data_IF_274261865384
#
_entry.id   IF_274261865384
#
_cell.length_a   1.000
_cell.length_b   1.000
_cell.length_c   1.000
_cell.angle_alpha   90.00
_cell.angle_beta   90.00
_cell.angle_gamma   90.00
#
_symmetry.space_group_name_H-M   'P 1'
#
loop_
_entity.id
_entity.type
_entity.pdbx_description
1 polymer ?
#
# COMPACT_ATOMS: atom_id res chain seq x y z
N UNK A 1 -9.44 -1.52 18.71
CA UNK A 1 -9.20 -2.44 16.86
C UNK A 1 -10.49 -2.26 16.07
N UNK A 2 -10.43 -1.60 15.25
CA UNK A 2 -10.95 -1.62 14.14
C UNK A 2 -10.90 -2.09 12.69
N UNK A 3 -10.30 -3.37 12.41
CA UNK A 3 -9.66 -4.04 11.28
C UNK A 3 -11.26 -4.55 11.06
N UNK A 4 -11.86 -4.26 9.56
CA UNK A 4 -12.22 -4.56 8.65
C UNK A 4 -12.18 -6.25 8.51
N UNK A 5 -13.41 -6.26 7.81
CA UNK A 5 -13.50 -7.83 7.76
C UNK A 5 -12.08 -8.58 6.69
N UNK A 6 -11.55 -9.65 7.03
CA UNK A 6 -10.49 -10.21 6.11
C UNK A 6 -11.22 -10.88 5.02
N UNK A 7 -10.42 -10.25 3.41
CA UNK A 7 -10.82 -10.83 2.44
C UNK A 7 -9.50 -11.98 2.04
N UNK A 8 -9.78 -11.69 0.90
CA UNK A 8 -8.96 -13.12 -0.32
C UNK A 8 -8.20 -11.54 -0.39
N UNK A 9 -6.73 -11.33 -0.34
CA UNK A 9 -6.11 -10.37 -0.71
C UNK A 9 -4.47 -11.20 -1.92
N UNK A 10 -4.44 -10.46 -3.18
CA UNK A 10 -3.00 -10.83 -3.26
C UNK A 10 -1.86 -10.31 -2.86
N UNK A 11 -1.72 -9.64 -1.88
CA UNK A 11 -0.64 -9.37 -1.13
C UNK A 11 0.76 -8.84 -2.29
N UNK A 12 0.10 -8.83 -3.43
CA UNK A 12 1.87 -8.55 -4.05
C UNK A 12 1.52 -7.73 -5.73
N UNK A 13 0.01 -6.56 -5.04
CA UNK A 13 -0.71 -5.83 -6.20
C UNK A 13 0.26 -5.02 -6.68
N UNK A 14 1.33 -5.02 -7.08
CA UNK A 14 2.19 -3.75 -7.40
C UNK A 14 1.57 -4.12 -9.48
N UNK A 15 2.09 -2.54 -10.07
CA UNK A 15 2.01 -2.51 -11.73
C UNK A 15 2.36 -3.67 -12.44
N UNK A 16 3.32 -4.23 -12.54
CA UNK A 16 3.69 -5.72 -13.19
C UNK A 16 2.72 -6.56 -13.27
N UNK A 17 2.07 -6.89 -12.30
CA UNK A 17 1.06 -7.82 -11.71
C UNK A 17 0.18 -7.92 -13.07
N UNK A 18 -0.14 -6.24 -13.06
CA UNK A 18 -1.69 -6.02 -13.75
C UNK A 18 -1.47 -6.23 -15.23
N UNK A 19 -2.22 -7.28 -16.22
CA UNK A 19 -1.79 -7.36 -17.46
C UNK A 19 -3.39 -6.80 -18.09
N UNK A 20 -3.46 -6.15 -19.18
CA UNK A 20 -4.60 -5.52 -20.07
C UNK A 20 -3.97 -6.01 -21.46
N UNK A 21 -5.56 -6.84 -21.80
CA UNK A 21 -5.39 -7.03 -23.22
C UNK A 21 -6.04 -6.49 -24.04
N UNK A 22 -5.50 -6.64 -25.50
CA UNK A 22 -6.05 -6.32 -25.97
C UNK A 22 -7.29 -5.36 -26.84
N UNK A 23 -8.37 -5.77 -26.28
CA UNK A 23 -9.84 -5.54 -25.58
C UNK A 23 -10.04 -4.91 -24.15
N UNK A 24 -9.07 -4.51 -23.51
CA UNK A 24 -8.95 -3.52 -22.43
C UNK A 24 -9.04 -4.35 -21.39
N UNK A 25 -9.32 -5.32 -21.68
CA UNK A 25 -9.54 -6.39 -20.09
C UNK A 25 -8.55 -6.66 -19.62
N UNK A 26 -8.52 -6.33 -17.62
CA UNK A 26 -7.37 -6.61 -16.92
C UNK A 26 -7.54 -7.72 -16.56
N UNK A 27 -6.33 -8.50 -15.84
CA UNK A 27 -5.91 -9.60 -15.69
C UNK A 27 -5.10 -9.30 -14.08
N UNK A 28 -5.28 -9.74 -13.32
CA UNK A 28 -4.01 -9.66 -12.10
C UNK A 28 -3.74 -11.17 -12.24
N UNK A 29 -2.41 -11.21 -12.18
CA UNK A 29 -1.33 -12.46 -12.29
C UNK A 29 -0.62 -12.54 -10.82
N UNK A 30 -0.02 -13.94 -10.73
CA UNK A 30 1.21 -13.68 -9.71
C UNK A 30 0.67 -13.85 -8.35
N UNK A 31 -0.34 -14.89 -8.09
CA UNK A 31 -1.04 -14.85 -7.22
C UNK A 31 -0.65 -15.67 -5.69
N UNK A 32 1.50 -16.06 -5.84
CA UNK A 32 2.12 -16.77 -5.03
C UNK A 32 2.08 -16.19 -3.40
N UNK A 33 1.66 -15.40 -3.39
CA UNK A 33 1.71 -14.30 -1.71
C UNK A 33 0.52 -14.27 -1.22
N UNK A 34 -0.62 -15.07 -1.94
CA UNK A 34 -2.46 -14.52 -1.70
C UNK A 34 -2.55 -15.30 -0.78
N UNK A 35 -3.76 -14.84 -0.11
CA UNK A 35 -3.96 -15.33 1.60
C UNK A 35 -5.07 -14.43 2.03
N UNK A 36 -5.90 -14.93 2.96
CA UNK A 36 -6.85 -14.16 4.32
C UNK A 36 -6.19 -12.68 5.05
N UNK A 37 -6.12 -11.57 4.29
CA UNK A 37 -6.05 -10.28 5.20
C UNK A 37 -6.21 -9.23 4.89
N UNK A 38 -6.16 -8.24 5.95
CA UNK A 38 -7.20 -6.75 5.75
C UNK A 38 -6.55 -6.51 3.83
N UNK A 39 -7.71 -5.66 3.29
CA UNK A 39 -7.65 -5.17 2.36
C UNK A 39 -6.67 -4.39 2.10
N UNK A 40 -6.32 -3.52 2.94
CA UNK A 40 -4.86 -2.82 3.48
C UNK A 40 -3.72 -3.20 2.89
N UNK A 41 -3.73 -4.45 2.69
CA UNK A 41 -2.05 -4.70 2.56
C UNK A 41 -2.48 -5.01 0.79
N UNK A 42 -3.13 -5.13 -0.24
CA UNK A 42 -3.36 -5.08 -1.79
C UNK A 42 -3.23 -3.14 -1.58
N UNK A 43 -4.28 -2.64 -1.37
CA UNK A 43 -4.39 -1.16 -1.57
C UNK A 43 -2.92 -0.67 -1.06
N UNK A 44 -1.96 -1.03 0.39
CA UNK A 44 -0.48 -0.28 0.91
C UNK A 44 0.29 -0.80 -0.30
N UNK A 45 0.48 -1.83 -0.57
CA UNK A 45 1.74 -2.74 -1.59
C UNK A 45 1.45 -1.57 -2.87
N UNK A 46 0.26 -1.85 -3.48
CA UNK A 46 -0.29 -1.24 -4.48
C UNK A 46 0.22 0.63 -4.73
N UNK A 47 -0.08 1.16 -3.72
CA UNK A 47 0.57 2.86 -3.35
C UNK A 47 2.10 2.46 -3.29
N UNK A 48 2.45 1.80 -2.71
CA UNK A 48 3.75 1.65 -2.00
C UNK A 48 4.43 1.98 -3.48
N UNK A 49 4.34 0.99 -4.07
CA UNK A 49 4.93 0.57 -5.28
C UNK A 49 4.66 1.41 -6.71
N UNK A 50 4.36 2.48 -6.54
CA UNK A 50 3.48 3.25 -7.78
C UNK A 50 3.87 4.78 -7.69
N UNK A 51 4.54 5.23 -6.53
CA UNK A 51 5.40 6.47 -6.68
C UNK A 51 4.24 7.62 -6.89
N UNK A 52 3.32 7.23 -6.28
CA UNK A 52 2.37 8.28 -5.81
C UNK A 52 2.76 9.81 -4.75
N UNK A 53 1.72 10.56 -5.56
CA UNK A 53 1.76 11.76 -4.34
C UNK A 53 1.08 11.17 -3.65
N UNK A 54 0.65 12.09 -2.38
CA UNK A 54 -0.03 12.08 -1.34
C UNK A 54 -1.76 11.89 -1.46
N UNK A 55 -2.09 13.05 -2.30
CA UNK A 55 -3.31 13.69 -3.28
C UNK A 55 -4.02 11.71 -4.01
N UNK A 56 -2.54 11.91 -4.81
CA UNK A 56 -2.86 10.53 -5.45
C UNK A 56 -3.07 9.11 -4.74
N UNK A 57 -2.45 9.24 -3.78
CA UNK A 57 -2.96 8.28 -2.94
C UNK A 57 -3.87 7.78 -2.03
N UNK A 58 -4.71 9.13 -1.84
CA UNK A 58 -5.75 9.39 -0.69
C UNK A 58 -7.09 9.27 -2.09
N UNK A 59 -6.26 9.31 -3.78
CA UNK A 59 -7.59 9.75 -4.10
C UNK A 59 -7.68 7.68 -4.77
N UNK A 60 -6.78 7.27 -4.81
CA UNK A 60 -6.40 5.31 -4.91
C UNK A 60 -7.76 5.21 -3.45
N UNK A 61 -7.38 4.96 -2.58
CA UNK A 61 -8.48 4.90 -1.15
C UNK A 61 -9.72 5.02 -1.41
N UNK A 62 -10.16 6.68 -1.91
CA UNK A 62 -11.16 6.87 -1.86
C UNK A 62 -11.98 6.26 -3.34
N UNK A 63 -11.40 6.01 -4.26
CA UNK A 63 -11.90 5.20 -5.77
C UNK A 63 -11.93 3.60 -5.13
N UNK A 64 -11.27 2.67 -4.24
CA UNK A 64 -11.46 1.62 -3.78
C UNK A 64 -12.80 1.75 -2.52
N UNK A 65 -12.80 2.29 -1.91
CA UNK A 65 -13.67 2.70 -0.71
C UNK A 65 -15.22 3.10 -1.76
N UNK A 66 -15.31 3.23 -2.61
CA UNK A 66 -16.42 4.01 -3.51
C UNK A 66 -17.32 5.35 -2.44
N UNK A 67 -16.16 5.93 -1.82
CA UNK A 67 -17.02 7.15 -0.95
C UNK A 67 -15.68 7.79 -0.44
N UNK A 68 -15.94 8.66 -0.40
CA UNK A 68 -14.93 9.63 0.25
C UNK A 68 -14.46 9.21 1.57
N UNK A 69 -13.11 8.69 1.83
CA UNK A 69 -13.07 8.14 3.29
C UNK A 69 -13.22 9.07 4.50
N UNK A 70 -13.42 8.28 5.31
CA UNK A 70 -13.20 9.40 7.11
C UNK A 70 -11.90 9.30 7.42
N UNK A 71 -11.74 9.99 8.23
CA UNK A 71 -10.70 10.12 9.19
C UNK A 71 -10.19 8.51 9.84
N UNK A 72 -10.86 7.83 10.13
CA UNK A 72 -10.41 6.89 10.38
C UNK A 72 -10.20 5.53 9.43
N UNK A 73 -10.94 5.71 7.92
CA UNK A 73 -10.46 5.06 6.90
C UNK A 73 -8.95 5.43 6.46
N UNK A 74 -8.99 6.91 6.13
CA UNK A 74 -7.65 7.02 5.29
C UNK A 74 -6.43 7.00 6.27
N UNK A 75 -6.48 7.20 7.67
CA UNK A 75 -5.62 6.59 8.86
C UNK A 75 -5.16 5.30 8.76
N UNK A 76 -6.05 4.19 8.48
CA UNK A 76 -6.10 2.63 8.24
C UNK A 76 -4.99 2.55 7.29
N UNK A 77 -5.69 2.88 5.57
CA UNK A 77 -5.21 2.43 4.57
C UNK A 77 -3.39 3.56 4.42
N UNK A 78 -3.36 4.45 5.05
CA UNK A 78 -2.22 5.08 4.90
C UNK A 78 -1.00 4.51 5.97
N UNK A 79 -1.58 4.16 7.10
CA UNK A 79 -0.99 3.10 8.02
C UNK A 79 -0.54 1.59 7.29
N UNK A 80 -1.63 1.14 6.45
CA UNK A 80 -1.18 0.14 5.34
C UNK A 80 0.20 0.54 4.46
N UNK A 81 -0.08 1.61 3.60
CA UNK A 81 0.97 1.78 2.61
C UNK A 81 2.44 1.74 3.41
N UNK A 82 2.69 2.67 4.77
CA UNK A 82 3.64 2.58 5.24
C UNK A 82 4.12 1.42 5.94
N UNK A 83 3.46 0.28 6.33
CA UNK A 83 3.77 -0.93 7.23
C UNK A 83 4.36 -1.52 5.31
N UNK A 84 3.64 -1.65 4.14
CA UNK A 84 4.18 -2.27 3.06
C UNK A 84 5.07 -1.92 2.55
N UNK A 85 5.77 0.00 2.89
CA UNK A 85 6.69 0.56 2.29
C UNK A 85 7.85 -0.21 2.83
N UNK A 86 7.59 -0.17 4.42
CA UNK A 86 8.78 -0.63 5.12
C UNK A 86 9.21 -1.88 5.17
N UNK A 87 8.01 -2.70 5.00
CA UNK A 87 8.57 -4.42 4.45
C UNK A 87 9.05 -4.40 3.66
N UNK A 88 8.62 -3.84 2.62
CA UNK A 88 9.30 -4.33 0.71
C UNK A 88 10.90 -3.61 0.63
N UNK A 89 10.73 -2.37 1.59
CA UNK A 89 12.58 -1.72 2.11
C UNK A 89 13.26 -2.47 2.49
N UNK A 90 12.69 -3.42 3.38
CA UNK A 90 13.55 -4.57 3.92
C UNK A 90 14.23 -5.81 3.35
N UNK A 91 12.66 -6.45 2.40
CA UNK A 91 13.28 -7.33 1.54
C UNK A 91 13.97 -7.00 0.36
N UNK A 92 14.02 -5.44 -0.10
CA UNK A 92 15.22 -4.94 -0.97
C UNK A 92 16.44 -4.42 -0.37
N UNK A 93 16.88 -4.21 0.90
CA UNK A 93 18.04 -4.51 1.15
C UNK A 93 18.57 -5.97 0.93
N UNK A 94 17.72 -7.00 1.88
CA UNK A 94 18.12 -8.08 1.51
C UNK A 94 18.68 -8.77 0.39
N UNK A 95 17.87 -8.53 -0.64
CA UNK A 95 17.67 -8.39 -2.03
C UNK A 95 19.37 -8.38 -2.42
N UNK A 96 19.13 -6.27 -2.64
CA UNK A 96 20.78 -5.75 -2.48
C UNK A 96 22.06 -6.68 -1.90
N UNK A 97 21.83 -7.06 -0.92
CA UNK A 97 22.91 -7.91 0.32
C UNK A 97 23.10 -9.54 -0.57
N UNK A 98 22.12 -10.06 -1.58
CA UNK A 98 22.35 -11.32 -1.78
C UNK A 98 22.70 -10.77 -3.57
N UNK A 99 23.33 -9.88 -3.97
CA UNK A 99 23.63 -8.87 -4.99
C UNK A 99 22.71 -9.15 -6.25
N UNK A 100 21.31 -9.10 -5.57
CA UNK A 100 19.84 -9.01 -6.41
C UNK A 100 19.29 -7.14 -6.58
N UNK A 101 20.03 -6.82 -8.00
CA UNK A 101 19.37 -5.14 -7.67
C UNK A 101 17.79 -5.33 -7.84
N UNK A 102 17.11 -4.43 -6.95
CA UNK A 102 15.58 -3.57 -6.80
C UNK A 102 15.76 -2.35 -7.55
N UNK A 103 16.83 -1.89 -8.15
CA UNK A 103 16.83 -0.55 -8.64
C UNK A 103 16.36 0.72 -7.60
N UNK A 104 15.23 1.54 -8.38
CA UNK A 104 14.85 3.10 -7.69
C UNK A 104 13.99 2.88 -6.48
N UNK A 105 13.26 1.17 -6.62
CA UNK A 105 12.24 0.79 -5.80
C UNK A 105 12.73 0.90 -4.36
N UNK A 106 14.20 0.48 -4.35
CA UNK A 106 14.82 0.70 -2.49
C UNK A 106 14.01 2.27 -2.26
N UNK A 107 14.52 3.37 -3.16
CA UNK A 107 14.49 4.59 -2.40
C UNK A 107 12.91 4.94 -2.56
N UNK A 108 12.31 4.56 -3.12
CA UNK A 108 10.84 4.94 -3.37
C UNK A 108 10.13 4.22 -1.80
N UNK A 109 10.30 3.06 -1.75
CA UNK A 109 10.15 2.29 -0.58
C UNK A 109 10.88 3.27 1.04
N UNK A 110 11.52 2.97 0.96
CA UNK A 110 12.44 4.36 1.95
C UNK A 110 11.44 5.50 2.61
N UNK A 111 11.55 6.08 1.45
CA UNK A 111 10.76 7.47 0.95
C UNK A 111 9.59 7.57 1.56
N UNK A 112 8.50 6.55 1.28
CA UNK A 112 7.01 6.42 1.89
C UNK A 112 7.19 5.35 3.22
N UNK A 113 7.70 4.46 3.42
CA UNK A 113 7.91 4.26 4.41
C UNK A 113 8.03 5.44 5.93
N UNK A 114 8.77 6.37 5.44
CA UNK A 114 8.93 7.81 6.34
C UNK A 114 7.60 8.40 6.05
N UNK A 115 7.31 8.97 4.98
CA UNK A 115 6.19 9.94 4.89
C UNK A 115 5.05 9.48 5.33
N UNK A 116 4.50 8.28 5.37
CA UNK A 116 3.46 7.88 5.07
C UNK A 116 3.32 7.29 6.70
N UNK A 117 4.24 6.79 7.35
CA UNK A 117 4.04 6.48 9.09
C UNK A 117 3.75 7.84 9.28
N UNK A 118 4.54 8.95 9.31
CA UNK A 118 4.55 10.51 9.62
C UNK A 118 2.78 10.71 9.40
N UNK A 119 2.20 10.67 8.34
CA UNK A 119 0.97 11.11 7.82
C UNK A 119 0.13 9.82 9.11
N UNK A 120 -0.10 8.94 9.30
CA UNK A 120 -0.69 8.05 9.61
C UNK A 120 -1.04 8.46 11.11
N UNK A 121 0.16 8.69 11.68
CA UNK A 121 0.42 9.32 13.08
C UNK A 121 -0.07 10.30 13.51
N UNK A 122 -0.14 11.49 12.72
CA UNK A 122 -0.68 13.02 12.96
C UNK A 122 -1.81 12.69 12.77
N UNK A 123 -2.17 11.72 11.89
CA UNK A 123 -3.92 11.81 12.02
C UNK A 123 -4.64 10.97 13.02
N UNK A 124 -3.86 10.07 14.08
CA UNK A 124 -3.95 9.15 15.16
C UNK A 124 -4.22 10.89 15.91
N UNK A 125 -2.90 11.46 16.23
CA UNK A 125 -2.89 12.66 17.52
C UNK A 125 -4.37 13.48 16.89
N UNK A 126 -4.43 14.01 15.83
CA UNK A 126 -5.58 14.90 15.70
C UNK A 126 -7.03 14.09 16.20
N UNK A 127 -7.34 13.00 16.40
CA UNK A 127 -8.28 12.19 16.70
C UNK A 127 -8.36 12.39 17.78
N UNK A 128 -7.44 12.14 18.13
CA UNK A 128 -7.38 12.04 20.36
C UNK A 128 -7.46 13.57 20.80
N UNK A 129 -6.80 14.17 19.81
CA UNK A 129 -7.22 15.75 19.99
C UNK A 129 -8.92 16.44 20.53
N UNK A 130 -9.54 15.54 19.60
CA UNK A 130 -10.76 16.22 19.63
C UNK A 130 -11.73 15.09 20.64
N UNK A 131 -11.56 14.36 20.68
CA UNK A 131 -12.03 12.80 21.94
C UNK A 131 -11.63 13.09 23.07
#
# INVERSE_FOLDING_TARGET
GGGGPWCACHCDSYNPNFLIDKQGKMYLIDWEYAGMADPGCDIGTFIACSDYTTEEAEHVIARYLGHAPTGAELRHYLGYVAMASYFWFLWGLYQEACAKHVGEYLYIWYKYAKQYAQLALERYDQEEAFA
#
